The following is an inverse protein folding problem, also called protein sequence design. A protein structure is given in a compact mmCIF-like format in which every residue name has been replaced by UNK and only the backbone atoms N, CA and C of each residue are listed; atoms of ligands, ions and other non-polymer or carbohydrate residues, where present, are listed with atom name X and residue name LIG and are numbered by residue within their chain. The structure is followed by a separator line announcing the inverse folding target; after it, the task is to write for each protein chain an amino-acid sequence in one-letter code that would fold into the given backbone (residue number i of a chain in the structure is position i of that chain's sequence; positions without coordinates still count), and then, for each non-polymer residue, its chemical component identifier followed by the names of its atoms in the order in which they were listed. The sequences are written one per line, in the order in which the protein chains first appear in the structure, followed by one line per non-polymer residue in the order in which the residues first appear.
data_IF_194621929071
#
_entry.id   IF_194621929071
#
_cell.length_a   1.000
_cell.length_b   1.000
_cell.length_c   1.000
_cell.angle_alpha   90.00
_cell.angle_beta   90.00
_cell.angle_gamma   90.00
#
_symmetry.space_group_name_H-M   'P 1'
#
loop_
_entity.id
_entity.type
_entity.pdbx_description
1 polymer ?
#
# COMPACT_ATOMS: atom_id res chain seq x y z
N UNK A 1 30.62 -24.73 -32.88
CA UNK A 1 29.73 -23.87 -32.33
C UNK A 1 28.43 -23.74 -32.47
N UNK A 2 27.20 -24.08 -31.02
CA UNK A 2 25.92 -24.23 -31.62
C UNK A 2 25.28 -23.37 -31.44
N UNK A 3 24.70 -22.93 -32.77
CA UNK A 3 23.52 -21.81 -33.02
C UNK A 3 22.49 -22.19 -32.43
N UNK A 4 22.31 -20.77 -31.40
CA UNK A 4 21.19 -21.16 -30.24
C UNK A 4 19.86 -20.81 -31.30
N UNK A 5 19.01 -21.88 -31.64
CA UNK A 5 17.93 -21.59 -32.27
C UNK A 5 17.19 -20.26 -32.21
N UNK A 6 16.37 -20.20 -33.08
CA UNK A 6 15.78 -18.61 -33.17
C UNK A 6 14.76 -18.91 -32.36
N UNK A 7 14.01 -20.10 -33.17
CA UNK A 7 12.93 -20.46 -31.75
C UNK A 7 13.00 -20.88 -30.66
N UNK A 8 13.92 -21.17 -30.04
CA UNK A 8 14.62 -21.33 -28.26
C UNK A 8 14.37 -19.96 -27.68
N UNK A 9 15.12 -19.35 -28.27
CA UNK A 9 15.27 -17.46 -27.95
C UNK A 9 13.66 -16.81 -28.20
N UNK A 10 12.97 -17.04 -29.67
CA UNK A 10 11.28 -16.78 -29.42
C UNK A 10 10.74 -17.21 -28.01
N UNK A 11 10.77 -18.76 -28.26
CA UNK A 11 10.10 -19.33 -26.71
C UNK A 11 10.83 -18.69 -25.69
N UNK A 12 12.02 -18.50 -25.16
CA UNK A 12 12.30 -17.65 -23.83
C UNK A 12 11.59 -16.59 -23.46
N UNK A 13 11.57 -15.42 -24.76
CA UNK A 13 11.31 -14.16 -24.91
C UNK A 13 9.51 -14.38 -24.55
N UNK A 14 8.90 -15.47 -24.96
CA UNK A 14 7.43 -15.27 -24.33
C UNK A 14 7.22 -15.73 -22.89
N UNK A 15 7.68 -16.63 -22.84
CA UNK A 15 7.66 -16.95 -21.28
C UNK A 15 8.01 -15.40 -20.91
N UNK A 16 8.93 -15.05 -20.69
CA UNK A 16 8.74 -13.83 -20.18
C UNK A 16 8.08 -12.46 -19.93
N UNK A 17 7.64 -13.09 -21.18
CA UNK A 17 6.37 -11.79 -21.23
C UNK A 17 5.35 -12.25 -20.15
N UNK A 18 4.83 -13.57 -20.45
CA UNK A 18 3.83 -14.11 -19.97
C UNK A 18 4.49 -13.95 -17.85
N UNK A 19 5.48 -14.10 -17.60
CA UNK A 19 5.58 -13.86 -16.28
C UNK A 19 5.80 -12.23 -15.50
N UNK A 20 6.17 -11.43 -16.58
CA UNK A 20 6.06 -10.12 -16.20
C UNK A 20 4.70 -9.83 -16.48
N UNK A 21 3.36 -9.99 -17.32
CA UNK A 21 2.46 -9.76 -17.06
C UNK A 21 1.79 -10.22 -15.97
N UNK A 22 2.11 -11.29 -15.76
CA UNK A 22 1.54 -11.99 -14.22
C UNK A 22 2.02 -11.36 -13.12
N UNK A 23 3.35 -10.39 -13.16
CA UNK A 23 4.20 -9.78 -11.95
C UNK A 23 3.36 -8.51 -11.94
N UNK A 24 2.83 -7.70 -13.06
CA UNK A 24 2.09 -6.43 -13.13
C UNK A 24 1.03 -6.80 -12.12
N UNK A 25 0.14 -7.86 -13.01
CA UNK A 25 -1.23 -8.31 -12.44
C UNK A 25 -1.40 -8.09 -10.69
N UNK A 26 0.07 -9.16 -10.26
CA UNK A 26 -0.14 -9.54 -9.30
C UNK A 26 0.00 -8.35 -8.45
N UNK A 27 1.37 -7.25 -8.60
CA UNK A 27 1.64 -6.43 -8.23
C UNK A 27 -0.12 -4.97 -7.91
N UNK A 28 -0.86 -5.16 -8.92
CA UNK A 28 -1.84 -4.62 -9.28
C UNK A 28 -3.10 -4.63 -8.70
N UNK A 29 -3.23 -6.02 -7.99
CA UNK A 29 -4.09 -6.47 -7.06
C UNK A 29 -3.69 -6.16 -5.41
N UNK A 30 -1.95 -6.36 -5.05
CA UNK A 30 -1.48 -6.38 -3.91
C UNK A 30 -2.02 -4.69 -3.66
N UNK A 31 -1.17 -3.61 -4.79
CA UNK A 31 -1.60 -2.16 -4.40
C UNK A 31 -3.23 -1.46 -4.24
N UNK A 32 -3.81 -2.10 -5.53
CA UNK A 32 -5.38 -1.64 -5.13
C UNK A 32 -5.99 -2.07 -4.35
N UNK A 33 -5.73 -3.44 -3.40
CA UNK A 33 -6.23 -3.99 -2.18
C UNK A 33 -5.43 -2.93 -0.88
N UNK A 34 -4.51 -2.69 -1.15
CA UNK A 34 -3.85 -1.79 0.05
C UNK A 34 -4.55 -0.16 0.11
N UNK A 35 -4.50 0.26 -1.14
CA UNK A 35 -5.07 1.47 -1.44
C UNK A 35 -6.93 1.46 -0.78
N UNK A 36 -7.81 0.74 -1.25
CA UNK A 36 -8.93 -0.12 -0.74
C UNK A 36 -8.67 0.15 0.83
N UNK A 37 -7.86 -0.82 1.25
CA UNK A 37 -7.53 -1.05 2.97
C UNK A 37 -7.55 0.38 3.58
N UNK A 38 -6.67 1.13 3.07
CA UNK A 38 -6.18 2.36 3.34
C UNK A 38 -7.33 3.86 3.39
N UNK A 39 -8.11 3.61 2.14
CA UNK A 39 -9.12 4.39 1.87
C UNK A 39 -10.40 3.48 3.01
N UNK A 40 -10.73 2.76 3.34
CA UNK A 40 -11.88 2.29 3.95
C UNK A 40 -11.35 2.24 5.32
N UNK A 41 -10.37 2.15 5.95
CA UNK A 41 -9.60 1.59 7.27
C UNK A 41 -8.65 2.17 7.83
N UNK A 42 -7.43 2.59 6.77
CA UNK A 42 -6.61 3.43 7.29
C UNK A 42 -6.82 4.82 7.93
N UNK A 43 -6.55 4.78 9.26
CA UNK A 43 -5.99 6.34 9.54
C UNK A 43 -5.56 7.01 8.68
N UNK A 44 -6.29 8.42 8.47
CA UNK A 44 -5.78 9.23 7.51
C UNK A 44 -4.48 9.94 8.72
N UNK A 45 -3.49 10.30 7.50
CA UNK A 45 -2.47 10.63 8.27
C UNK A 45 -2.70 12.45 8.55
N UNK A 46 -2.23 12.32 10.07
CA UNK A 46 -3.34 13.83 10.68
C UNK A 46 -2.40 15.13 10.18
N UNK A 47 -3.54 15.91 9.69
CA UNK A 47 -3.03 16.72 8.32
C UNK A 47 -2.36 17.81 10.25
N UNK A 48 -0.93 18.43 10.27
CA UNK A 48 -0.97 19.65 11.46
C UNK A 48 -0.67 21.03 10.61
N UNK A 49 -0.96 21.90 11.09
CA UNK A 49 -0.36 23.03 10.66
C UNK A 49 1.04 23.36 9.76
N UNK A 50 1.41 23.11 11.39
CA UNK A 50 2.78 23.42 11.24
C UNK A 50 4.27 22.16 10.55
N UNK A 51 3.17 20.83 10.04
CA UNK A 51 4.01 19.42 9.90
C UNK A 51 4.95 19.18 10.93
N UNK A 52 4.87 20.01 12.13
CA UNK A 52 5.09 18.93 13.84
C UNK A 52 4.05 18.24 13.96
N UNK A 53 4.02 16.51 14.44
CA UNK A 53 3.26 16.08 14.93
C UNK A 53 2.52 16.27 16.22
N UNK A 54 2.71 17.35 17.13
CA UNK A 54 2.81 17.79 18.47
C UNK A 54 2.04 18.98 18.18
N UNK A 55 0.48 18.82 19.00
CA UNK A 55 -0.63 19.51 18.79
C UNK A 55 -2.42 19.11 19.57
N UNK A 56 -3.40 19.55 19.31
CA UNK A 56 -4.90 18.90 19.67
C UNK A 56 -4.88 18.23 17.91
N UNK A 57 -5.25 17.09 17.69
CA UNK A 57 -6.23 16.83 16.69
C UNK A 57 -6.98 17.51 16.10
N UNK A 58 -6.98 17.54 14.62
CA UNK A 58 -8.10 18.58 14.24
C UNK A 58 -8.97 18.09 13.04
N UNK A 59 -8.42 16.55 12.97
CA UNK A 59 -9.31 15.81 11.83
C UNK A 59 -9.82 14.81 12.45
N UNK A 60 -10.84 14.06 11.85
CA UNK A 60 -11.52 13.02 12.27
C UNK A 60 -10.43 11.71 11.27
N UNK A 61 -10.50 10.30 12.06
CA UNK A 61 -10.63 10.19 13.23
C UNK A 61 -9.79 10.32 14.61
N UNK A 62 -8.85 11.24 14.31
CA UNK A 62 -8.09 11.11 15.47
C UNK A 62 -8.26 12.26 16.41
N UNK A 63 -9.31 13.48 16.23
CA UNK A 63 -9.91 13.73 17.77
C UNK A 63 -10.92 12.62 18.16
N UNK A 64 -11.54 11.67 17.59
CA UNK A 64 -12.05 10.52 18.54
C UNK A 64 -11.28 9.55 19.20
N UNK A 65 -9.84 9.50 18.63
CA UNK A 65 -8.77 8.41 19.12
C UNK A 65 -8.48 9.10 20.31
N UNK A 66 -7.91 10.22 19.96
CA UNK A 66 -7.71 11.60 21.75
C UNK A 66 -8.66 11.27 22.55
N UNK A 67 -10.05 11.62 22.58
CA UNK A 67 -10.79 11.93 23.28
C UNK A 67 -10.90 10.23 24.00
N UNK A 68 -10.81 9.17 23.32
CA UNK A 68 -11.03 8.27 23.82
C UNK A 68 -10.26 7.51 24.97
N UNK A 69 -8.78 7.85 24.09
CA UNK A 69 -7.79 7.92 24.57
C UNK A 69 -7.27 8.65 26.29
N UNK A 70 -8.30 9.57 26.59
CA UNK A 70 -7.88 10.86 27.38
C UNK A 70 -8.96 10.59 28.11
N UNK A 71 -10.05 10.04 27.90
CA UNK A 71 -10.98 9.37 28.22
C UNK A 71 -10.93 8.35 29.26
N UNK A 72 -10.06 7.70 28.93
CA UNK A 72 -9.48 6.58 29.07
C UNK A 72 -10.80 4.96 28.92
N UNK A 73 -11.36 5.26 28.24
CA UNK A 73 -11.96 4.16 27.21
C UNK A 73 -11.31 3.33 26.70
N UNK A 74 -9.96 3.75 26.11
CA UNK A 74 -8.85 2.72 25.52
C UNK A 74 -7.04 2.56 25.89
N UNK A 75 -6.77 1.92 25.81
CA UNK A 75 -5.44 2.12 26.30
C UNK A 75 -4.38 1.48 25.83
N UNK A 76 -3.47 2.12 25.20
CA UNK A 76 -2.11 2.13 24.42
C UNK A 76 -1.31 0.92 25.45
N UNK A 77 -1.01 0.28 25.24
CA UNK A 77 -0.49 -1.41 25.85
C UNK A 77 0.89 -1.10 25.36
#
# INVERSE_FOLDING_TARGET
MSGISLTDVGFQWFVDILNQVVEWFTEGIREGYRAITEALFGTPVPETPNGLPIGEPQSQPWTQLYDALVAGEITLI
#
